data_IF_564237905030
#
_entry.id   IF_564237905030
#
_cell.length_a   1.000
_cell.length_b   1.000
_cell.length_c   1.000
_cell.angle_alpha   90.00
_cell.angle_beta   90.00
_cell.angle_gamma   90.00
#
_symmetry.space_group_name_H-M   'P 1'
#
loop_
_entity.id
_entity.type
_entity.pdbx_description
1 polymer ?
#
# COMPACT_ATOMS: atom_id res chain seq x y z
N UNK A 1 -0.91 3.42 -29.59
CA UNK A 1 0.08 3.48 -28.15
C UNK A 1 -0.29 4.18 -27.45
N UNK A 2 -0.84 3.40 -26.16
CA UNK A 2 -1.21 4.14 -24.74
C UNK A 2 -0.27 4.98 -24.28
N UNK A 3 -0.70 5.70 -23.26
CA UNK A 3 0.26 6.88 -22.83
C UNK A 3 0.64 6.45 -22.04
N UNK A 4 1.77 5.62 -21.62
CA UNK A 4 2.89 5.31 -20.46
C UNK A 4 2.54 5.57 -19.42
N UNK A 5 2.27 6.74 -19.06
CA UNK A 5 1.75 7.43 -18.44
C UNK A 5 0.45 7.46 -17.13
N UNK A 6 -0.32 7.52 -18.33
CA UNK A 6 -1.57 7.60 -17.79
C UNK A 6 -2.06 6.13 -17.67
N UNK A 7 -0.86 4.78 -18.04
CA UNK A 7 -1.17 3.57 -17.77
C UNK A 7 -0.44 3.11 -16.35
N UNK A 8 0.61 3.57 -16.30
CA UNK A 8 1.35 4.03 -14.93
C UNK A 8 1.07 4.47 -13.42
N UNK A 9 0.67 5.66 -13.81
CA UNK A 9 -0.82 5.80 -12.77
C UNK A 9 -2.01 5.35 -12.37
N UNK A 10 -2.57 4.48 -13.53
CA UNK A 10 -3.71 4.08 -12.80
C UNK A 10 -3.32 2.47 -12.70
N UNK A 11 -2.50 1.80 -12.78
CA UNK A 11 -1.67 0.95 -12.38
C UNK A 11 -1.39 1.41 -10.22
N UNK A 12 -0.98 2.33 -10.30
CA UNK A 12 -0.68 2.58 -9.23
C UNK A 12 -1.92 2.91 -8.05
N UNK A 13 -2.36 3.45 -8.53
CA UNK A 13 -4.31 3.77 -8.07
C UNK A 13 -4.85 2.61 -8.02
N UNK A 14 -4.68 1.65 -8.84
CA UNK A 14 -5.44 0.09 -8.89
C UNK A 14 -4.92 -0.46 -7.34
N UNK A 15 -3.29 -0.48 -7.40
CA UNK A 15 -2.94 -1.66 -6.39
C UNK A 15 -3.18 -0.85 -5.10
N UNK A 16 -3.43 0.46 -4.86
CA UNK A 16 -3.55 1.40 -3.42
C UNK A 16 -4.89 0.68 -2.73
N UNK A 17 -5.75 0.40 -3.45
CA UNK A 17 -7.08 -0.28 -3.06
C UNK A 17 -7.10 -1.92 -1.92
N UNK A 18 -5.74 -2.79 -2.18
CA UNK A 18 -5.83 -4.29 -1.17
C UNK A 18 -5.27 -3.34 -0.28
N UNK A 19 -4.08 -2.26 -0.23
CA UNK A 19 -4.02 -1.90 1.17
C UNK A 19 -4.74 -0.92 1.94
N UNK A 20 -5.88 -0.28 1.70
CA UNK A 20 -7.05 0.46 1.83
C UNK A 20 -7.69 -0.53 2.83
N UNK A 21 -8.19 -1.73 2.07
CA UNK A 21 -8.96 -2.62 2.85
C UNK A 21 -8.07 -3.32 4.17
N UNK A 22 -7.36 -3.87 3.63
CA UNK A 22 -6.55 -3.87 4.87
C UNK A 22 -6.21 -3.42 6.12
N UNK A 23 -6.14 -2.00 5.57
CA UNK A 23 -5.85 -1.27 7.53
C UNK A 23 -6.97 -0.48 7.39
N UNK A 24 -8.25 -0.88 6.84
CA UNK A 24 -9.40 -0.60 7.83
C UNK A 24 -9.51 -1.66 8.44
N UNK A 25 -9.87 -2.82 7.84
CA UNK A 25 -9.83 -4.48 9.03
C UNK A 25 -8.75 -3.99 10.30
N UNK A 26 -7.72 -3.60 9.85
CA UNK A 26 -6.34 -3.55 11.03
C UNK A 26 -7.18 -2.16 12.39
N UNK A 27 -7.92 -1.47 11.66
CA UNK A 27 -8.70 -0.41 12.30
C UNK A 27 -9.59 -1.11 13.13
N UNK A 28 -10.56 -1.74 11.96
CA UNK A 28 -11.48 -2.72 12.94
C UNK A 28 -11.65 -3.90 13.88
N UNK A 29 -9.87 -4.51 13.88
CA UNK A 29 -10.24 -5.77 14.93
C UNK A 29 -9.30 -5.39 15.60
N UNK A 30 -8.66 -4.04 15.60
CA UNK A 30 -7.58 -3.53 17.12
C UNK A 30 -8.38 -2.53 17.69
N UNK A 31 -9.27 -1.74 17.05
CA UNK A 31 -9.76 -0.26 17.40
C UNK A 31 -8.75 0.89 18.11
N UNK A 32 -8.54 1.18 19.41
CA UNK A 32 -7.71 2.32 19.95
C UNK A 32 -6.08 1.31 20.55
N UNK A 33 -5.50 0.62 20.11
CA UNK A 33 -4.51 -0.31 20.10
C UNK A 33 -3.76 0.74 19.33
N UNK A 34 -2.39 0.07 19.51
CA UNK A 34 -0.99 0.45 18.76
C UNK A 34 -0.71 0.44 17.47
N UNK A 35 -1.74 -0.65 16.89
CA UNK A 35 -1.77 -1.23 15.44
C UNK A 35 -3.00 -0.69 14.74
N UNK A 36 -4.02 -0.30 15.43
CA UNK A 36 -5.19 0.27 14.96
C UNK A 36 -5.25 1.81 15.15
N UNK A 37 -4.61 2.07 16.16
CA UNK A 37 -4.31 3.65 15.34
C UNK A 37 -2.73 4.03 14.72
N UNK A 38 -2.14 3.19 14.58
CA UNK A 38 -1.30 3.28 13.06
C UNK A 38 -2.11 3.43 11.87
N UNK A 39 -3.43 2.24 11.86
CA UNK A 39 -3.97 1.73 10.82
C UNK A 39 -4.51 2.86 10.24
N UNK A 40 -5.45 4.00 10.99
CA UNK A 40 -6.29 4.90 11.30
C UNK A 40 -5.44 6.12 10.50
N UNK A 41 -4.12 6.24 11.17
CA UNK A 41 -3.42 7.16 10.46
C UNK A 41 -2.55 7.10 9.24
N UNK A 42 -1.90 5.75 8.98
CA UNK A 42 -2.00 5.63 7.48
C UNK A 42 -3.39 5.90 6.34
N UNK A 43 -4.47 5.12 7.05
CA UNK A 43 -5.38 5.41 6.11
C UNK A 43 -5.91 6.73 5.85
N UNK A 44 -5.72 8.10 6.64
CA UNK A 44 -5.50 9.45 6.24
C UNK A 44 -4.70 9.74 5.70
N UNK A 45 -3.29 9.87 5.63
CA UNK A 45 -2.43 10.21 4.91
C UNK A 45 -2.48 9.36 3.79
N UNK A 46 -2.88 8.10 3.49
CA UNK A 46 -2.89 7.40 1.86
C UNK A 46 -4.37 8.10 1.39
N UNK A 47 -5.23 8.45 1.95
CA UNK A 47 -5.99 9.41 1.51
C UNK A 47 -5.93 10.44 0.64
N UNK A 48 -4.63 11.56 1.67
CA UNK A 48 -4.29 12.77 1.18
C UNK A 48 -3.41 12.65 0.35
N UNK A 49 -2.41 11.49 0.08
CA UNK A 49 -1.64 11.42 -0.94
C UNK A 49 -2.56 10.20 -2.53
N UNK A 50 -3.51 10.04 -2.58
CA UNK A 50 -4.59 9.68 -3.31
C UNK A 50 -4.97 10.98 -3.87
N UNK A 51 -5.27 12.07 -3.41
CA UNK A 51 -6.21 12.86 -3.85
C UNK A 51 -4.80 13.84 -4.95
N UNK A 52 -3.45 13.28 -4.11
CA UNK A 52 -2.39 14.40 -5.17
C UNK A 52 -2.06 13.42 -6.25
N UNK A 53 -2.71 11.97 -6.91
CA UNK A 53 -2.74 10.83 -7.56
C UNK A 53 -3.82 11.44 -8.30
N UNK A 54 -4.66 11.60 -7.74
CA UNK A 54 -5.79 11.72 -8.90
C UNK A 54 -5.65 12.98 -9.37
N UNK A 55 -5.26 14.28 -9.12
CA UNK A 55 -5.01 15.79 -9.38
C UNK A 55 -4.13 15.58 -10.70
N UNK A 56 -2.81 14.76 -10.75
CA UNK A 56 -2.09 13.74 -11.23
C UNK A 56 -2.37 13.27 -12.55
N UNK A 57 -3.35 12.20 -12.03
CA UNK A 57 -4.15 11.45 -13.16
C UNK A 57 -5.11 12.60 -13.97
N UNK A 58 -5.73 13.56 -13.54
CA UNK A 58 -6.80 14.25 -14.62
C UNK A 58 -6.06 15.11 -15.31
N UNK A 59 -4.61 15.62 -14.84
CA UNK A 59 -3.69 16.51 -15.63
C UNK A 59 -3.16 15.91 -17.19
N UNK A 60 -3.15 14.49 -17.20
CA UNK A 60 -2.50 13.95 -18.01
C UNK A 60 -3.99 13.07 -18.89
N UNK A 61 -4.75 13.43 -18.55
CA UNK A 61 -5.88 12.80 -19.10
C UNK A 61 -6.32 11.40 -18.85
N UNK A 62 -5.78 10.88 -18.10
CA UNK A 62 -5.65 9.40 -17.59
C UNK A 62 -7.31 9.01 -17.21
N UNK A 63 -8.14 8.30 -17.75
CA UNK A 63 -9.74 8.10 -17.05
C UNK A 63 -9.36 7.44 -15.30
N UNK A 64 -9.83 7.80 -14.78
CA UNK A 64 -10.05 7.25 -13.42
C UNK A 64 -10.78 5.41 -13.48
N UNK A 65 -11.60 5.41 -14.93
CA UNK A 65 -11.75 4.68 -15.10
C UNK A 65 -10.68 3.50 -15.11
N UNK A 66 -10.77 2.21 -14.25
CA UNK A 66 -10.05 1.44 -14.51
C UNK A 66 -9.94 0.16 -15.49
N UNK A 67 -8.69 0.50 -16.25
CA UNK A 67 -8.77 -0.66 -17.90
C UNK A 67 -9.15 -1.76 -17.10
N UNK A 68 -9.93 -2.53 -18.02
CA UNK A 68 -9.96 -4.24 -17.80
C UNK A 68 -8.86 -5.00 -17.53
N UNK A 69 -7.91 -4.40 -18.26
CA UNK A 69 -6.15 -4.89 -17.75
C UNK A 69 -6.08 -4.69 -16.59
N UNK A 70 -6.22 -3.42 -16.20
CA UNK A 70 -5.59 -3.00 -14.91
C UNK A 70 -6.75 -4.15 -13.51
N UNK A 71 -7.99 -4.00 -13.84
CA UNK A 71 -8.39 -4.21 -13.22
C UNK A 71 -8.49 -6.13 -12.62
N UNK A 72 -8.44 -6.62 -14.18
CA UNK A 72 -7.99 -7.82 -13.99
C UNK A 72 -6.61 -7.96 -13.32
N UNK A 73 -5.34 -7.98 -13.44
CA UNK A 73 -4.47 -7.41 -12.93
C UNK A 73 -4.51 -7.26 -11.25
N UNK A 74 -5.00 -6.38 -10.76
CA UNK A 74 -5.39 -6.43 -9.17
C UNK A 74 -6.20 -7.55 -8.64
N UNK A 75 -7.58 -7.61 -10.10
CA UNK A 75 -8.16 -9.15 -8.98
C UNK A 75 -7.23 -10.54 -8.72
N UNK A 76 -6.18 -10.51 -10.15
CA UNK A 76 -4.85 -11.70 -10.05
C UNK A 76 -4.32 -11.14 -8.28
N UNK A 77 -3.81 -10.29 -7.75
CA UNK A 77 -2.82 -9.90 -6.88
C UNK A 77 -3.90 -9.99 -5.86
N UNK A 78 -4.66 -9.45 -6.01
CA UNK A 78 -5.75 -9.50 -4.77
C UNK A 78 -6.11 -10.71 -4.01
N UNK A 79 -5.87 -11.91 -5.69
CA UNK A 79 -6.38 -13.28 -5.74
C UNK A 79 -5.27 -13.72 -4.78
N UNK A 80 -4.32 -13.59 -5.52
CA UNK A 80 -2.68 -14.55 -4.79
C UNK A 80 -2.41 -13.65 -3.39
N UNK A 81 -2.86 -12.72 -3.06
CA UNK A 81 -2.97 -11.94 -1.83
C UNK A 81 -3.83 -12.99 -0.79
N UNK A 82 -4.97 -13.18 -1.40
CA UNK A 82 -5.96 -13.58 -0.91
C UNK A 82 -5.77 -15.41 -0.67
N UNK A 83 -5.44 -16.15 -1.68
CA UNK A 83 -5.13 -17.55 -1.30
C UNK A 83 -3.90 -17.47 -0.45
N UNK A 84 -2.80 -17.09 -0.25
CA UNK A 84 -2.35 -17.06 0.62
C UNK A 84 -2.88 -17.05 2.42
N UNK A 85 -4.10 -16.44 2.25
CA UNK A 85 -4.25 -16.33 4.02
C UNK A 85 -5.36 -17.23 4.34
N UNK A 86 -5.52 -19.17 3.61
CA UNK A 86 -5.93 -20.08 4.14
C UNK A 86 -5.17 -20.59 5.35
N UNK A 87 -4.78 -19.76 6.36
CA UNK A 87 -4.56 -19.84 7.57
C UNK A 87 -6.05 -19.27 8.65
N UNK A 88 -6.03 -19.83 9.78
CA UNK A 88 -6.85 -19.71 10.60
C UNK A 88 -7.57 -18.44 10.63
N UNK A 89 -8.92 -17.56 10.94
CA UNK A 89 -8.46 -15.96 10.64
C UNK A 89 -8.12 -15.08 12.29
N UNK A 90 -7.16 -14.86 11.94
CA UNK A 90 -6.76 -14.24 13.18
C UNK A 90 -4.54 -15.23 13.47
N UNK A 91 -4.43 -15.44 12.85
CA UNK A 91 -3.09 -16.45 13.27
C UNK A 91 -2.17 -15.28 13.35
N UNK A 92 -0.95 -15.27 13.97
CA UNK A 92 -0.40 -14.67 14.13
C UNK A 92 0.99 -14.63 12.69
N UNK A 93 0.77 -15.58 12.26
CA UNK A 93 1.67 -15.74 10.51
C UNK A 93 0.91 -15.04 9.86
N UNK A 94 -0.63 -14.52 9.42
CA UNK A 94 -1.84 -14.17 8.51
C UNK A 94 -1.19 -12.29 8.94
N UNK A 95 -1.20 -12.55 10.55
CA UNK A 95 -0.84 -11.05 10.85
C UNK A 95 0.53 -10.22 10.59
N UNK A 96 1.43 -11.52 9.94
CA UNK A 96 2.99 -11.19 9.64
C UNK A 96 2.40 -10.98 8.52
N UNK A 97 2.31 -11.45 7.49
CA UNK A 97 2.09 -11.30 6.01
C UNK A 97 1.33 -10.36 5.65
N UNK A 98 0.24 -10.02 6.57
CA UNK A 98 -0.25 -8.76 5.93
C UNK A 98 0.32 -7.57 6.27
N UNK A 99 1.27 -7.51 7.48
CA UNK A 99 2.09 -5.94 7.51
C UNK A 99 3.02 -6.13 6.16
N UNK A 100 3.31 -7.09 5.53
CA UNK A 100 3.90 -7.72 4.81
C UNK A 100 3.76 -7.01 3.36
N UNK A 101 3.07 -7.60 3.24
CA UNK A 101 1.86 -6.96 2.21
C UNK A 101 1.65 -4.97 2.34
N UNK A 102 1.75 -4.73 3.51
CA UNK A 102 1.34 -3.06 3.50
C UNK A 102 2.69 -2.75 3.12
N UNK A 103 3.71 -3.09 3.37
CA UNK A 103 5.06 -2.59 3.29
C UNK A 103 5.66 -2.99 2.16
N UNK A 104 5.84 -3.63 1.12
CA UNK A 104 5.77 -3.72 -0.38
C UNK A 104 4.09 -3.17 -0.88
N UNK A 105 3.46 -2.30 -0.27
CA UNK A 105 2.51 -1.54 -1.10
C UNK A 105 2.97 0.07 -1.27
N UNK A 106 3.61 0.34 0.54
CA UNK A 106 3.85 1.48 0.75
C UNK A 106 5.63 1.33 -0.08
N UNK A 107 6.03 0.29 -0.31
CA UNK A 107 7.07 0.39 -1.50
C UNK A 107 7.27 0.99 -2.57
N UNK A 108 5.86 0.20 -2.87
CA UNK A 108 5.47 1.03 -4.35
C UNK A 108 5.04 2.16 -4.66
N UNK A 109 4.02 2.44 -3.78
CA UNK A 109 4.09 4.11 -3.69
C UNK A 109 5.01 4.66 -3.64
N UNK A 110 6.59 4.99 -3.03
CA UNK A 110 7.50 5.16 -2.78
C UNK A 110 8.33 5.21 -4.17
N UNK A 111 8.18 4.37 -4.76
CA UNK A 111 9.00 4.37 -5.89
C UNK A 111 8.10 5.01 -7.55
N UNK A 112 7.32 5.30 -7.32
CA UNK A 112 5.59 5.76 -7.72
C UNK A 112 6.10 7.42 -7.77
N UNK A 113 6.52 7.60 -6.39
CA UNK A 113 6.86 9.26 -6.09
C UNK A 113 8.04 9.44 -6.80
N UNK A 114 9.08 8.70 -6.95
CA UNK A 114 10.16 8.87 -7.09
C UNK A 114 10.35 8.90 -8.95
N UNK A 115 9.59 8.40 -8.88
CA UNK A 115 9.48 8.06 -10.53
C UNK A 115 9.20 9.13 -11.76
N UNK A 116 7.74 9.86 -10.55
CA UNK A 116 7.35 10.97 -10.95
C UNK A 116 8.10 12.23 -10.72
N UNK A 117 8.86 12.07 -9.52
CA UNK A 117 9.46 13.56 -9.38
C UNK A 117 10.74 13.49 -10.20
N UNK A 118 11.08 12.27 -11.40
CA UNK A 118 12.31 12.29 -12.02
C UNK A 118 11.57 12.76 -14.00
N UNK A 119 10.33 12.12 -13.87
CA UNK A 119 10.04 12.44 -15.38
C UNK A 119 9.46 14.03 -14.81
N UNK A 120 9.49 14.44 -13.86
CA UNK A 120 8.49 16.03 -14.06
C UNK A 120 9.77 16.73 -14.40
N UNK A 121 11.26 16.72 -14.21
CA UNK A 121 12.34 17.81 -15.25
C UNK A 121 11.65 17.83 -16.78
N UNK A 122 11.15 16.70 -16.93
CA UNK A 122 10.40 16.48 -18.89
C UNK A 122 9.50 17.16 -18.95
N UNK A 123 8.30 16.80 -17.80
CA UNK A 123 6.69 16.66 -18.30
C UNK A 123 6.45 17.63 -17.59
N UNK A 124 5.92 18.85 -18.14
CA UNK A 124 5.55 19.93 -16.94
C UNK A 124 3.76 19.02 -15.99
N UNK A 125 3.02 18.59 -17.07
CA UNK A 125 1.96 17.97 -16.16
C UNK A 125 2.22 17.37 -14.82
N UNK A 126 3.07 16.94 -14.44
CA UNK A 126 3.55 16.50 -13.46
C UNK A 126 4.30 17.47 -12.53
N UNK A 127 4.41 18.48 -12.88
CA UNK A 127 4.73 19.85 -11.61
C UNK A 127 3.73 20.07 -10.80
N UNK A 128 4.27 20.64 -9.96
CA UNK A 128 3.89 21.16 -8.51
C UNK A 128 3.71 20.35 -7.41
N UNK A 129 3.49 19.10 -7.43
CA UNK A 129 3.69 18.35 -5.87
C UNK A 129 4.83 17.72 -5.49
N UNK A 130 5.03 18.25 -3.89
CA UNK A 130 6.36 17.92 -3.19
C UNK A 130 6.30 16.65 -3.30
N UNK A 131 7.30 16.33 -4.40
CA UNK A 131 7.23 14.59 -4.09
C UNK A 131 8.73 14.36 -2.90
N UNK A 132 9.25 15.21 -2.56
CA UNK A 132 10.56 15.06 -1.52
C UNK A 132 9.82 14.92 0.12
N UNK A 133 8.60 15.81 -0.33
CA UNK A 133 7.38 15.61 1.20
C UNK A 133 6.84 13.99 1.08
N UNK A 134 6.31 14.02 -0.44
CA UNK A 134 5.42 12.27 -0.26
C UNK A 134 6.42 11.06 -0.07
N UNK A 135 7.81 11.06 -0.73
CA UNK A 135 8.83 10.18 -0.67
C UNK A 135 8.72 9.94 0.77
N UNK A 136 9.27 11.10 1.42
CA UNK A 136 10.06 10.70 3.40
C UNK A 136 8.99 10.62 3.71
N UNK A 137 7.46 10.57 3.25
CA UNK A 137 5.81 9.99 4.21
C UNK A 137 5.95 8.94 3.91
N UNK A 138 6.36 8.31 2.49
CA UNK A 138 6.15 7.34 2.30
C UNK A 138 7.25 6.08 3.10
N UNK A 139 8.55 6.62 3.86
CA UNK A 139 9.51 6.18 4.29
C UNK A 139 8.88 6.01 5.99
N UNK A 140 8.65 6.99 6.03
CA UNK A 140 7.76 7.05 7.59
C UNK A 140 7.19 6.10 7.92
N UNK A 141 6.09 6.12 6.87
CA UNK A 141 5.21 5.10 7.13
C UNK A 141 5.90 3.37 7.04
N UNK A 142 6.80 3.79 6.19
CA UNK A 142 6.83 2.20 6.65
C UNK A 142 8.11 1.84 7.79
N UNK A 143 8.45 3.08 8.19
CA UNK A 143 8.82 2.71 9.57
C UNK A 143 8.12 2.07 10.42
N UNK A 144 7.19 2.96 10.43
CA UNK A 144 5.90 2.32 11.76
C UNK A 144 5.14 0.95 11.11
N UNK A 145 5.01 0.66 9.93
CA UNK A 145 4.87 -0.57 9.71
C UNK A 145 5.77 -1.56 10.55
N UNK A 146 6.93 -1.55 10.20
CA UNK A 146 8.30 -2.00 10.56
C UNK A 146 8.45 -2.79 12.07
N UNK A 147 7.53 -1.68 13.28
CA UNK A 147 7.76 -1.69 14.32
C UNK A 147 6.73 -3.26 14.46
N UNK A 148 5.74 -2.92 13.92
CA UNK A 148 4.37 -4.18 13.89
C UNK A 148 4.73 -5.43 13.13
N UNK A 149 5.41 -5.57 12.22
CA UNK A 149 5.89 -6.27 11.28
C UNK A 149 6.89 -7.28 12.02
N UNK A 150 7.59 -6.76 12.69
CA UNK A 150 8.73 -7.26 13.65
C UNK A 150 7.89 -7.89 14.48
N UNK A 151 7.15 -7.11 15.60
CA UNK A 151 6.32 -7.76 16.52
C UNK A 151 5.50 -9.10 16.26
N UNK A 152 4.98 -9.26 14.74
CA UNK A 152 3.93 -10.26 14.77
C UNK A 152 5.07 -11.34 14.05
N UNK A 153 6.37 -10.99 13.41
CA UNK A 153 7.18 -12.03 13.06
C UNK A 153 7.49 -12.75 14.36
N UNK A 154 8.02 -12.48 15.37
CA UNK A 154 8.44 -12.70 16.43
C UNK A 154 7.35 -13.94 17.32
N UNK A 155 5.89 -13.00 17.33
CA UNK A 155 4.47 -14.26 17.31
C UNK A 155 4.68 -15.40 16.73
N UNK A 156 4.93 -14.88 15.19
CA UNK A 156 4.34 -16.34 14.60
C UNK A 156 5.97 -17.06 14.24
N UNK A 157 7.08 -16.74 14.60
CA UNK A 157 7.73 -17.21 14.34
C UNK A 157 8.36 -18.43 15.52
N UNK A 158 8.04 -18.14 16.64
CA UNK A 158 8.29 -18.17 17.97
C UNK A 158 6.96 -19.07 18.34
N UNK A 159 5.98 -19.38 18.06
CA UNK A 159 4.93 -20.39 18.48
C UNK A 159 5.09 -21.49 18.26
N UNK A 160 5.85 -22.16 17.35
CA UNK A 160 5.92 -23.72 17.79
C UNK A 160 7.11 -24.43 18.88
N UNK A 161 7.96 -22.84 19.39
CA UNK A 161 9.12 -23.54 20.35
C UNK A 161 8.42 -24.17 21.59
N UNK A 162 7.32 -24.57 22.02
CA UNK A 162 6.82 -24.31 23.11
C UNK A 162 6.01 -25.86 23.63
N UNK A 163 6.89 -27.11 23.05
CA UNK A 163 6.05 -28.27 23.24
C UNK A 163 7.13 -29.18 23.27
N UNK A 164 8.54 -29.24 23.89
CA UNK A 164 8.80 -30.59 24.37
C UNK A 164 9.61 -30.57 25.75
N UNK A 165 8.67 -30.93 26.45
CA UNK A 165 9.62 -31.25 27.75
C UNK A 165 8.83 -32.27 28.56
#
# INVERSE_FOLDING_TARGET
>A
MGDHLATYLTDHMAGSVAAVELLERFKEEHGDDPIGRTATQLLKEIADERKVLDDLAERVGASVTLPRKAASWIAEKAAQLKLRYDDPQGGPLRRMESFEALSLGIEGKRLLWRALATASARRLELAGPDYDGLIALAEDQRRRVEVHRLAAAEEALTAGTGTTT
#
